data_IF_042205649098
#
_entry.id   IF_042205649098
#
_cell.length_a   1.000
_cell.length_b   1.000
_cell.length_c   1.000
_cell.angle_alpha   90.00
_cell.angle_beta   90.00
_cell.angle_gamma   90.00
#
_symmetry.space_group_name_H-M   'P 1'
#
loop_
_entity.id
_entity.type
_entity.pdbx_description
1 polymer ?
#
# COMPACT_ATOMS: atom_id res chain seq x y z
N UNK A 1 -6.12 -1.33 13.83
CA UNK A 1 -4.65 0.27 13.92
C UNK A 1 -3.81 0.26 12.34
N UNK A 2 -2.90 -0.76 12.08
CA UNK A 2 -2.56 -0.81 11.19
C UNK A 2 -3.50 -1.52 10.02
N UNK A 3 -3.51 -2.39 10.06
CA UNK A 3 -4.89 -2.90 9.19
C UNK A 3 -6.24 -2.40 9.04
N UNK A 4 -6.58 -1.37 10.06
CA UNK A 4 -7.87 -0.61 10.03
C UNK A 4 -7.28 0.89 8.74
N UNK A 5 -5.98 1.08 8.75
CA UNK A 5 -5.14 1.92 7.56
C UNK A 5 -5.44 1.38 6.44
N UNK A 6 -4.87 -0.16 6.27
CA UNK A 6 -4.95 -0.51 5.18
C UNK A 6 -6.81 -0.48 4.17
N UNK A 7 -7.87 -0.82 5.29
CA UNK A 7 -9.20 -0.88 4.99
C UNK A 7 -9.89 0.71 4.74
N UNK A 8 -8.90 1.78 4.74
CA UNK A 8 -9.39 2.96 4.27
C UNK A 8 -8.55 3.44 3.16
N UNK A 9 -7.58 2.54 2.18
CA UNK A 9 -7.26 2.36 0.85
C UNK A 9 -8.30 2.21 0.01
N UNK A 10 -8.27 2.75 -1.37
CA UNK A 10 -8.85 2.19 -2.81
C UNK A 10 -8.08 0.79 -2.60
N UNK A 11 -8.97 -0.09 -3.49
CA UNK A 11 -8.81 -1.30 -3.31
C UNK A 11 -7.11 -1.66 -4.35
N UNK A 12 -7.01 -0.94 -5.01
CA UNK A 12 -5.77 -1.45 -6.02
C UNK A 12 -4.75 -1.00 -4.82
N UNK A 13 -4.98 0.37 -4.02
CA UNK A 13 -3.76 0.63 -3.42
C UNK A 13 -3.52 -0.46 -2.92
N UNK A 14 -4.58 -0.93 -1.93
CA UNK A 14 -4.24 -2.12 -1.10
C UNK A 14 -3.70 -3.28 -1.40
N UNK A 15 -4.08 -3.39 -2.22
CA UNK A 15 -3.84 -4.58 -2.97
C UNK A 15 -2.27 -4.48 -2.95
N UNK A 16 -1.48 -3.68 -4.04
CA UNK A 16 -0.57 -3.49 -4.47
C UNK A 16 0.85 -3.32 -3.18
N UNK A 17 0.03 -2.03 -2.13
CA UNK A 17 0.89 -2.22 -0.24
C UNK A 17 0.92 -3.28 -0.06
N UNK A 18 -0.08 -4.41 0.33
CA UNK A 18 -0.41 -5.73 0.56
C UNK A 18 0.57 -6.48 0.51
N UNK A 19 1.28 -7.09 -1.03
CA UNK A 19 1.87 -7.49 -1.68
C UNK A 19 3.29 -7.16 -1.18
N UNK A 20 3.87 -6.15 -1.65
CA UNK A 20 4.56 -5.56 -1.22
C UNK A 20 5.52 -5.37 0.04
N UNK A 21 4.59 -4.55 1.02
CA UNK A 21 5.15 -4.48 2.31
C UNK A 21 4.45 -5.47 3.32
N UNK A 22 3.65 -5.98 3.38
CA UNK A 22 3.38 -7.07 3.89
C UNK A 22 3.52 -8.82 3.63
N UNK A 23 3.52 -9.33 2.22
CA UNK A 23 4.06 -10.57 1.57
C UNK A 23 4.73 -10.39 1.30
N UNK A 24 5.76 -9.05 0.96
CA UNK A 24 7.02 -9.37 0.48
C UNK A 24 7.28 -9.93 -0.84
N UNK A 25 6.32 -9.86 -1.63
CA UNK A 25 6.30 -10.06 -3.08
C UNK A 25 7.56 -9.11 -4.17
N UNK A 26 8.17 -9.27 -5.20
CA UNK A 26 8.81 -8.85 -5.88
C UNK A 26 7.87 -7.51 -6.04
N UNK A 27 8.46 -6.61 -7.29
CA UNK A 27 7.63 -5.81 -8.26
C UNK A 27 7.25 -6.19 -8.88
N UNK A 28 7.81 -7.19 -10.12
CA UNK A 28 7.40 -8.03 -10.90
C UNK A 28 6.41 -9.10 -10.92
N UNK A 29 7.01 -9.52 -9.82
CA UNK A 29 6.02 -10.59 -9.30
C UNK A 29 4.37 -10.06 -8.90
N UNK A 30 4.47 -8.58 -8.40
CA UNK A 30 3.16 -7.66 -8.13
C UNK A 30 2.52 -7.40 -9.52
N UNK A 31 3.06 -7.22 -10.50
CA UNK A 31 2.66 -6.41 -11.59
C UNK A 31 1.97 -7.61 -12.66
N UNK A 32 2.94 -9.06 -12.54
CA UNK A 32 2.38 -9.92 -13.04
C UNK A 32 0.85 -10.35 -12.19
N UNK A 33 1.29 -10.22 -11.38
CA UNK A 33 -0.17 -10.79 -10.71
C UNK A 33 -1.31 -10.20 -10.67
N UNK A 34 -1.38 -8.83 -10.94
CA UNK A 34 -2.23 -7.58 -10.58
C UNK A 34 -2.97 -7.67 -12.39
N UNK A 35 -1.94 -7.76 -13.29
CA UNK A 35 -1.71 -7.26 -14.65
C UNK A 35 -1.36 -5.56 -14.88
N UNK A 36 -0.84 -5.20 -14.21
CA UNK A 36 -0.14 -4.15 -14.21
C UNK A 36 0.91 -3.79 -14.63
N UNK A 37 1.18 -2.37 -14.97
CA UNK A 37 2.53 -2.05 -15.47
C UNK A 37 3.03 -1.61 -14.12
N UNK A 38 4.19 -1.47 -14.22
CA UNK A 38 5.40 -1.30 -13.07
C UNK A 38 5.48 0.84 -12.88
N UNK A 39 5.03 1.11 -13.83
CA UNK A 39 4.37 2.61 -13.77
C UNK A 39 3.62 2.68 -13.05
N UNK A 40 2.29 1.69 -13.08
CA UNK A 40 1.03 2.04 -12.17
C UNK A 40 1.33 1.28 -10.84
N UNK A 41 1.94 0.41 -10.88
CA UNK A 41 2.74 -0.21 -9.41
C UNK A 41 3.35 0.96 -9.06
N UNK A 42 4.15 1.56 -8.98
CA UNK A 42 4.80 2.75 -8.48
C UNK A 42 3.69 3.86 -7.88
N UNK A 43 3.21 4.41 -8.60
CA UNK A 43 1.83 4.98 -8.12
C UNK A 43 1.30 4.44 -7.02
N UNK A 44 0.57 3.42 -7.03
CA UNK A 44 -0.37 3.36 -6.64
C UNK A 44 0.27 2.66 -4.61
N UNK A 45 1.58 2.21 -5.27
CA UNK A 45 2.66 1.87 -3.95
C UNK A 45 2.92 3.39 -3.20
N UNK A 46 3.17 3.97 -3.95
CA UNK A 46 3.61 5.26 -3.40
C UNK A 46 2.05 6.36 -2.59
N UNK A 47 0.87 6.21 -3.26
CA UNK A 47 -0.01 6.62 -2.51
C UNK A 47 -0.95 5.84 -1.41
N UNK A 48 -0.32 4.49 -1.55
CA UNK A 48 -0.88 3.76 -0.82
C UNK A 48 -0.50 4.24 0.90
N UNK A 49 1.36 3.76 0.80
CA UNK A 49 2.13 4.43 1.50
C UNK A 49 2.24 5.64 1.97
N UNK A 50 1.64 7.01 1.38
CA UNK A 50 1.38 8.40 1.95
C UNK A 50 0.26 8.26 2.72
N UNK A 51 -0.99 7.25 2.28
CA UNK A 51 -2.15 7.77 3.44
C UNK A 51 -1.51 6.89 4.62
N UNK A 52 -1.33 5.54 4.20
CA UNK A 52 -0.80 5.20 5.86
C UNK A 52 -0.02 5.42 6.83
N UNK A 53 1.21 6.45 6.19
CA UNK A 53 2.08 7.12 6.84
C UNK A 53 1.47 8.50 7.61
N UNK A 54 0.38 9.01 6.84
CA UNK A 54 -0.69 9.90 7.30
C UNK A 54 -1.13 9.88 8.54
N UNK A 55 -1.49 8.37 8.44
CA UNK A 55 -2.63 7.75 9.57
C UNK A 55 -1.93 7.58 10.82
N UNK A 56 -0.74 6.78 10.63
CA UNK A 56 0.38 6.70 11.76
C UNK A 56 0.48 7.89 12.91
N UNK A 57 1.20 8.95 11.69
CA UNK A 57 1.32 10.38 12.20
C UNK A 57 0.37 10.71 13.27
N UNK A 58 -0.92 10.82 12.62
CA UNK A 58 -1.83 10.70 14.09
C UNK A 58 -2.01 10.09 15.67
N UNK A 59 -1.98 9.41 14.86
CA UNK A 59 -1.55 8.09 15.76
C UNK A 59 -1.23 8.44 17.06
N UNK A 60 0.76 8.34 16.34
CA UNK A 60 1.64 8.64 17.43
C UNK A 60 1.70 10.25 18.10
N UNK A 61 1.16 10.85 17.46
CA UNK A 61 1.31 12.84 17.93
C UNK A 61 -0.40 12.12 18.87
N UNK A 62 -1.15 11.64 19.10
CA UNK A 62 -2.08 11.31 19.89
C UNK A 62 -1.73 10.76 21.46
N UNK A 63 -0.61 9.98 21.53
CA UNK A 63 -0.25 9.43 22.68
C UNK A 63 1.10 9.74 23.57
#
# INVERSE_FOLDING_TARGET
MVLDGLRRLPSAQREVVSMRDIEGWSSEETCEALGISAANQRVLLHRGRAVLRNLLEVYLDER
#
